data_IF_035716943300
#
_entry.id   IF_035716943300
#
_cell.length_a   1.000
_cell.length_b   1.000
_cell.length_c   1.000
_cell.angle_alpha   90.00
_cell.angle_beta   90.00
_cell.angle_gamma   90.00
#
_symmetry.space_group_name_H-M   'P 1'
#
loop_
_entity.id
_entity.type
_entity.pdbx_description
1 polymer ?
#
# COMPACT_ATOMS: atom_id res chain seq x y z
N UNK A 1 28.72 31.59 -20.15
CA UNK A 1 28.58 31.04 -18.77
C UNK A 1 27.33 30.90 -18.55
N UNK A 2 26.76 29.99 -17.94
CA UNK A 2 25.43 29.98 -17.15
C UNK A 2 24.11 29.90 -18.21
N UNK A 3 23.39 28.73 -17.64
CA UNK A 3 22.79 27.26 -16.99
C UNK A 3 22.25 26.75 -17.90
N UNK A 4 22.99 25.38 -18.33
CA UNK A 4 21.68 23.92 -18.47
C UNK A 4 20.84 24.26 -17.88
N UNK A 5 19.80 24.51 -18.68
CA UNK A 5 18.44 23.73 -17.98
C UNK A 5 17.87 22.34 -17.94
N UNK A 6 18.36 21.66 -16.72
CA UNK A 6 18.57 20.32 -16.48
C UNK A 6 16.83 19.86 -17.08
N UNK A 7 17.36 18.66 -18.22
CA UNK A 7 15.66 18.28 -18.32
C UNK A 7 15.03 17.42 -17.63
N UNK A 8 13.91 18.09 -16.99
CA UNK A 8 12.93 17.29 -15.70
C UNK A 8 12.57 15.90 -16.29
N UNK A 9 13.43 15.05 -15.35
CA UNK A 9 12.48 13.64 -15.59
C UNK A 9 11.78 13.32 -15.17
N UNK A 10 10.65 13.76 -15.93
CA UNK A 10 9.53 12.91 -16.16
C UNK A 10 9.27 12.08 -17.00
N UNK A 11 9.62 10.83 -16.29
CA UNK A 11 9.43 9.35 -16.93
C UNK A 11 9.37 8.24 -16.52
N UNK A 12 10.23 8.41 -15.80
CA UNK A 12 11.08 6.87 -15.83
C UNK A 12 10.87 6.40 -13.88
N UNK A 13 10.40 6.70 -13.31
CA UNK A 13 9.69 6.05 -11.90
C UNK A 13 8.51 4.72 -11.66
N UNK A 14 7.93 5.07 -12.53
CA UNK A 14 6.63 4.21 -12.22
C UNK A 14 6.82 2.62 -12.55
N UNK A 15 8.08 2.41 -12.92
CA UNK A 15 8.21 0.88 -13.40
C UNK A 15 9.12 -0.43 -12.94
N UNK A 16 8.75 -0.18 -11.24
CA UNK A 16 9.25 -1.40 -10.42
C UNK A 16 9.08 -0.23 -9.20
N UNK A 17 8.12 0.12 -8.59
CA UNK A 17 7.53 0.56 -7.32
C UNK A 17 7.60 -1.28 -6.44
N UNK A 18 8.26 -0.64 -5.29
CA UNK A 18 8.00 -1.79 -4.33
C UNK A 18 6.77 -2.08 -3.51
N UNK A 19 6.66 -3.68 -2.60
CA UNK A 19 5.10 -3.75 -2.04
C UNK A 19 4.87 -2.97 -1.24
N UNK A 20 5.75 -2.24 -0.86
CA UNK A 20 5.73 -1.06 0.42
C UNK A 20 5.27 -0.14 -0.21
N UNK A 21 5.56 0.57 -1.01
CA UNK A 21 5.22 1.74 -2.12
C UNK A 21 4.05 1.23 -2.49
N UNK A 22 3.48 0.17 -2.90
CA UNK A 22 2.36 0.06 -3.78
C UNK A 22 1.03 -0.47 -2.71
N UNK A 23 1.29 -0.80 -1.47
CA UNK A 23 0.50 -0.75 -0.14
C UNK A 23 0.05 0.56 0.12
N UNK A 24 1.21 1.09 0.39
CA UNK A 24 1.11 2.71 0.90
C UNK A 24 0.10 3.40 -0.24
N UNK A 25 0.41 3.05 -1.26
CA UNK A 25 -0.35 4.12 -2.26
C UNK A 25 -1.85 3.43 -2.03
N UNK A 26 -2.49 2.46 -2.06
CA UNK A 26 -3.67 1.83 -1.90
C UNK A 26 -3.95 2.71 -0.49
N UNK A 27 -3.57 2.14 0.56
CA UNK A 27 -4.18 2.63 1.51
C UNK A 27 -4.55 3.92 1.94
N UNK A 28 -3.10 4.95 1.19
CA UNK A 28 -3.92 6.76 0.61
C UNK A 28 -5.18 7.03 0.08
N UNK A 29 -5.24 6.17 -1.00
CA UNK A 29 -5.92 6.10 -2.02
C UNK A 29 -7.41 5.85 -1.10
N UNK A 30 -7.59 4.71 -0.90
CA UNK A 30 -8.47 3.88 -0.17
C UNK A 30 -9.44 4.73 0.81
N UNK A 31 -8.23 4.98 1.72
CA UNK A 31 -9.04 5.20 3.23
C UNK A 31 -8.99 6.94 2.95
N UNK A 32 -8.45 7.78 1.78
CA UNK A 32 -8.38 9.10 1.65
C UNK A 32 -7.76 9.97 2.78
N UNK A 33 -6.42 9.09 3.22
CA UNK A 33 -5.62 9.62 4.05
C UNK A 33 -4.14 10.00 3.55
N UNK A 34 -2.91 11.15 4.08
CA UNK A 34 -2.17 11.76 3.47
C UNK A 34 -1.08 11.39 3.92
N UNK A 35 -0.10 10.75 2.88
CA UNK A 35 0.88 10.02 3.24
C UNK A 35 2.10 9.51 4.59
N UNK A 36 1.63 10.87 5.06
CA UNK A 36 2.72 10.95 6.37
C UNK A 36 1.84 10.83 7.08
N UNK A 37 0.99 10.40 6.75
CA UNK A 37 0.11 9.41 8.05
C UNK A 37 0.45 7.78 8.27
N UNK A 38 0.36 7.69 7.10
CA UNK A 38 0.87 5.70 6.86
C UNK A 38 2.34 5.61 6.60
N UNK A 39 2.70 4.73 8.22
CA UNK A 39 3.80 4.11 8.39
C UNK A 39 3.54 2.47 8.50
N UNK A 40 4.90 1.87 8.62
CA UNK A 40 4.18 0.44 8.76
C UNK A 40 3.76 0.01 10.35
N UNK A 41 3.89 0.99 10.96
CA UNK A 41 3.71 0.91 12.41
C UNK A 41 2.36 1.60 12.74
N UNK A 42 1.50 2.00 11.87
CA UNK A 42 0.17 2.67 11.70
C UNK A 42 -1.12 1.80 12.04
N UNK A 43 -1.44 1.51 12.58
CA UNK A 43 -2.52 1.23 12.69
C UNK A 43 -3.88 1.45 11.66
N UNK A 44 -4.76 0.81 11.16
CA UNK A 44 -5.99 0.89 10.42
C UNK A 44 -6.80 2.07 11.32
N UNK A 45 -7.37 1.52 12.47
CA UNK A 45 -8.17 2.43 13.33
C UNK A 45 -7.58 3.91 13.56
N UNK A 46 -5.90 3.53 13.78
CA UNK A 46 -5.48 5.39 13.22
C UNK A 46 -5.85 5.93 12.57
N UNK A 47 -5.57 5.59 11.15
CA UNK A 47 -6.10 6.29 9.85
C UNK A 47 -7.86 6.31 9.89
N UNK A 48 -8.82 5.91 10.65
CA UNK A 48 -9.89 6.38 10.85
C UNK A 48 -10.71 5.13 9.57
N UNK A 49 -9.86 4.12 9.44
CA UNK A 49 -10.83 3.14 8.49
C UNK A 49 -11.57 2.16 9.41
N UNK A 50 -12.87 2.42 9.00
CA UNK A 50 -13.93 1.48 9.42
C UNK A 50 -14.11 -0.28 9.19
N UNK A 51 -14.78 -0.90 9.49
CA UNK A 51 -15.15 -2.26 9.04
C UNK A 51 -15.53 -1.98 6.94
N UNK A 52 -15.93 -1.31 6.53
CA UNK A 52 -16.36 -1.41 5.42
C UNK A 52 -15.12 -0.63 4.50
N UNK A 53 -14.27 0.21 5.29
CA UNK A 53 -12.67 0.68 4.38
C UNK A 53 -11.99 -0.48 4.77
N UNK A 54 -11.74 -1.59 5.39
CA UNK A 54 -10.93 -2.29 5.68
C UNK A 54 -11.34 -3.62 4.44
N UNK A 55 -12.86 -3.85 3.98
CA UNK A 55 -13.14 -4.74 3.30
C UNK A 55 -12.64 -4.40 2.16
N UNK A 56 -12.98 -3.05 1.61
CA UNK A 56 -12.79 -2.45 -0.05
C UNK A 56 -11.27 -2.70 0.14
N UNK A 57 -9.95 -1.87 1.42
CA UNK A 57 -8.85 -2.12 1.75
C UNK A 57 -8.02 -3.17 0.98
N UNK A 58 -8.85 -4.25 1.77
CA UNK A 58 -8.40 -5.83 1.41
C UNK A 58 -8.89 -6.59 -0.10
N UNK A 59 -9.77 -6.04 -0.56
CA UNK A 59 -9.82 -6.56 -2.24
C UNK A 59 -9.32 -5.70 -2.85
N UNK A 60 -9.13 -4.17 -2.61
CA UNK A 60 -7.92 -3.43 -3.56
C UNK A 60 -6.44 -4.25 -3.70
N UNK A 61 -6.26 -4.17 -2.46
CA UNK A 61 -4.85 -5.74 -2.13
C UNK A 61 -4.63 -6.88 -2.50
N UNK A 62 -5.93 -7.67 -3.02
CA UNK A 62 -6.06 -9.25 -3.52
C UNK A 62 -6.08 -8.92 -5.37
N UNK A 63 -6.40 -7.51 -5.66
CA UNK A 63 -6.44 -7.10 -7.02
C UNK A 63 -4.95 -6.69 -7.50
N UNK A 64 -4.91 -5.84 -6.58
CA UNK A 64 -3.33 -5.07 -7.35
C UNK A 64 -2.15 -6.26 -7.04
N UNK A 65 -1.93 -7.14 -6.31
CA UNK A 65 -1.32 -8.20 -6.05
C UNK A 65 -1.45 -9.76 -6.77
N UNK A 66 -2.40 -10.05 -7.14
CA UNK A 66 -3.47 -11.25 -7.35
C UNK A 66 -3.21 -12.44 -6.45
N UNK A 67 -3.76 -11.98 -5.04
CA UNK A 67 -3.58 -12.91 -4.19
C UNK A 67 -5.18 -12.91 -3.50
N UNK A 68 -5.26 -13.98 -2.97
CA UNK A 68 -6.15 -13.96 -1.93
C UNK A 68 -6.07 -14.32 -0.73
N UNK A 69 -6.69 -13.03 0.25
CA UNK A 69 -6.48 -12.90 2.11
C UNK A 69 -8.09 -13.37 2.46
N UNK A 70 -7.56 -14.73 2.78
CA UNK A 70 -9.06 -15.36 3.75
C UNK A 70 -9.00 -14.24 5.08
N UNK A 71 -10.79 -14.19 5.16
CA UNK A 71 -11.22 -13.98 6.32
C UNK A 71 -10.39 -13.78 7.87
N UNK A 72 -10.15 -14.75 8.09
CA UNK A 72 -9.51 -15.17 9.29
C UNK A 72 -8.06 -14.44 9.49
N UNK A 73 -7.13 -14.44 8.01
CA UNK A 73 -6.40 -13.63 7.93
C UNK A 73 -6.38 -12.20 7.80
N UNK A 74 -6.82 -11.62 7.14
CA UNK A 74 -7.83 -9.95 7.07
C UNK A 74 -8.04 -9.57 8.09
N UNK A 75 -8.72 -10.14 9.36
CA UNK A 75 -8.88 -9.80 10.50
C UNK A 75 -8.03 -9.86 11.59
N UNK A 76 -6.89 -10.51 11.53
CA UNK A 76 -5.18 -10.52 12.02
C UNK A 76 -4.43 -8.93 11.50
N UNK A 77 -4.67 -8.52 10.39
CA UNK A 77 -3.81 -7.41 9.43
C UNK A 77 -5.00 -6.49 10.37
N UNK A 78 -3.73 -5.18 11.14
CA UNK A 78 -4.20 -4.54 11.72
C UNK A 78 -3.21 -2.92 11.64
N UNK A 79 -2.54 -3.51 10.89
CA UNK A 79 -1.36 -2.33 10.46
C UNK A 79 -0.99 -2.26 8.89
N UNK A 80 -0.61 -1.53 8.51
CA UNK A 80 0.12 -1.44 7.04
C UNK A 80 1.00 -2.31 6.91
N UNK A 81 2.02 -2.34 8.44
CA UNK A 81 3.51 -3.23 8.16
C UNK A 81 2.79 -5.04 7.98
N UNK A 82 1.69 -4.78 8.81
CA UNK A 82 1.09 -6.33 8.62
C UNK A 82 0.51 -6.97 7.55
N UNK A 83 0.34 -5.35 6.85
CA UNK A 83 -0.38 -5.73 5.17
C UNK A 83 1.03 -5.83 4.45
N UNK A 84 1.75 -5.36 4.68
CA UNK A 84 2.80 -5.42 3.51
C UNK A 84 3.58 -6.60 3.96
N UNK A 85 3.79 -7.26 4.99
CA UNK A 85 4.52 -8.41 5.63
C UNK A 85 3.57 -9.60 5.18
N UNK A 86 2.40 -9.67 5.25
CA UNK A 86 1.28 -10.80 4.78
C UNK A 86 1.38 -10.69 3.06
N UNK A 87 1.72 -9.73 1.92
CA UNK A 87 1.79 -9.69 1.02
C UNK A 87 3.24 -10.41 0.26
N UNK A 88 3.78 -9.74 0.97
CA UNK A 88 5.44 -9.89 0.65
C UNK A 88 5.53 -11.70 0.94
N UNK A 89 5.18 -12.34 2.20
CA UNK A 89 4.79 -13.69 2.22
C UNK A 89 4.05 -14.69 1.33
N UNK A 90 2.88 -13.87 0.65
CA UNK A 90 2.24 -14.80 -0.01
C UNK A 90 2.84 -14.91 -1.17
N UNK A 91 3.36 -13.52 -2.22
CA UNK A 91 4.01 -13.65 -3.22
C UNK A 91 5.55 -14.34 -3.42
N UNK A 92 6.08 -14.93 -2.35
CA UNK A 92 7.08 -15.76 -2.11
C UNK A 92 6.60 -16.74 -2.16
N UNK A 93 5.38 -17.48 -1.77
CA UNK A 93 4.92 -18.71 -2.33
C UNK A 93 5.05 -19.53 -3.69
N UNK A 94 4.62 -18.20 -4.20
CA UNK A 94 3.99 -18.39 -5.97
C UNK A 94 5.55 -18.88 -6.62
#
# INVERSE_FOLDING_TARGET
MGELKSPTQEGIAVVNASIEERVVKIVVDSLGVNIDQVARTTAFDQLGADSLDIVELVMELEEEFEISIPEDQAEKIKSVGEAIDFIEKELAKK
#
